data_IF_588293713395
#
_entry.id   IF_588293713395
#
_cell.length_a   1.000
_cell.length_b   1.000
_cell.length_c   1.000
_cell.angle_alpha   90.00
_cell.angle_beta   90.00
_cell.angle_gamma   90.00
#
_symmetry.space_group_name_H-M   'P 1'
#
loop_
_entity.id
_entity.type
_entity.pdbx_description
1 polymer ?
#
# COMPACT_ATOMS: atom_id res chain seq x y z
N UNK A 1 26.20 -17.50 -14.99
CA UNK A 1 26.52 -16.16 -14.52
C UNK A 1 27.55 -15.50 -14.00
N UNK A 2 28.83 -16.34 -14.28
CA UNK A 2 29.89 -15.51 -14.79
C UNK A 2 30.83 -14.90 -15.79
N UNK A 3 30.29 -15.36 -16.97
CA UNK A 3 30.76 -14.55 -17.49
C UNK A 3 30.11 -12.52 -18.08
N UNK A 4 29.36 -12.19 -17.14
CA UNK A 4 28.89 -10.43 -17.26
C UNK A 4 30.28 -9.62 -16.54
N UNK A 5 30.73 -10.67 -15.31
CA UNK A 5 31.24 -10.04 -14.33
C UNK A 5 32.98 -9.72 -14.33
N UNK A 6 33.09 -11.08 -16.12
CA UNK A 6 34.34 -11.15 -16.41
C UNK A 6 34.72 -9.60 -16.80
N UNK A 7 33.49 -8.81 -17.79
CA UNK A 7 33.37 -7.67 -18.49
C UNK A 7 33.92 -6.40 -17.25
N UNK A 8 33.39 -6.44 -16.24
CA UNK A 8 34.20 -5.44 -15.68
C UNK A 8 35.89 -5.25 -15.01
N UNK A 9 36.56 -6.28 -15.41
CA UNK A 9 37.97 -6.53 -14.59
C UNK A 9 38.73 -6.36 -15.70
N UNK A 10 38.24 -6.03 -16.83
CA UNK A 10 39.34 -5.72 -18.07
C UNK A 10 39.52 -4.17 -18.60
N UNK A 11 38.97 -3.81 -17.01
CA UNK A 11 39.01 -2.22 -17.90
C UNK A 11 39.66 -1.20 -16.33
N UNK A 12 41.01 -1.47 -16.67
CA UNK A 12 42.46 -0.94 -15.87
C UNK A 12 42.52 0.02 -16.72
N UNK A 13 42.33 1.16 -16.05
CA UNK A 13 42.65 2.86 -16.15
C UNK A 13 41.61 3.11 -16.91
N UNK A 14 40.17 3.32 -16.36
CA UNK A 14 39.09 4.11 -16.56
C UNK A 14 38.70 4.91 -15.25
N UNK A 15 38.35 5.62 -14.46
CA UNK A 15 37.65 6.01 -13.15
C UNK A 15 36.16 5.80 -14.44
N UNK A 16 35.30 4.38 -13.83
CA UNK A 16 34.62 4.06 -14.16
C UNK A 16 33.31 4.16 -13.53
N UNK A 17 32.33 5.39 -13.51
CA UNK A 17 31.03 5.34 -12.53
C UNK A 17 30.13 4.58 -13.12
N UNK A 18 29.84 4.03 -12.00
CA UNK A 18 28.32 3.03 -12.58
C UNK A 18 27.29 3.39 -11.23
N UNK A 19 25.99 3.44 -11.67
CA UNK A 19 24.84 3.81 -11.13
C UNK A 19 24.19 2.93 -10.62
N UNK A 20 23.95 2.40 -10.10
CA UNK A 20 23.06 0.82 -9.04
C UNK A 20 21.83 1.89 -8.40
N UNK A 21 20.52 1.25 -9.35
CA UNK A 21 19.36 1.85 -8.90
C UNK A 21 18.34 0.69 -8.92
N UNK A 22 17.18 0.81 -7.95
CA UNK A 22 16.20 0.03 -7.69
C UNK A 22 15.58 0.20 -9.08
N UNK A 23 15.65 -1.15 -9.82
CA UNK A 23 14.53 -1.73 -10.70
C UNK A 23 13.06 -1.14 -11.15
N UNK A 24 12.12 -1.15 -9.97
CA UNK A 24 10.61 -0.74 -9.38
C UNK A 24 11.17 -0.27 -8.44
N UNK A 25 10.59 1.01 -8.28
CA UNK A 25 9.90 1.76 -7.14
C UNK A 25 8.84 2.36 -6.94
N UNK A 26 7.97 2.55 -5.95
CA UNK A 26 6.88 3.11 -5.96
C UNK A 26 6.71 3.77 -4.40
N UNK A 27 5.84 4.87 -4.24
CA UNK A 27 5.36 5.52 -2.87
C UNK A 27 3.91 5.30 -2.70
N UNK A 28 3.58 4.57 -1.49
CA UNK A 28 2.29 4.13 -1.27
C UNK A 28 1.71 5.44 -0.32
N UNK A 29 0.81 5.91 -0.66
CA UNK A 29 -0.30 7.11 0.11
C UNK A 29 -1.41 6.14 0.26
N UNK A 30 -2.36 6.63 1.74
CA UNK A 30 -3.47 6.30 1.82
C UNK A 30 -4.53 6.83 1.06
N UNK A 31 -5.76 5.89 0.46
CA UNK A 31 -6.78 6.79 0.37
C UNK A 31 -7.80 7.62 0.92
N UNK A 32 -7.16 7.22 2.55
CA UNK A 32 -8.10 8.35 3.53
C UNK A 32 -7.02 8.94 4.80
N UNK A 33 -7.61 9.83 5.32
CA UNK A 33 -7.50 10.75 6.25
C UNK A 33 -7.97 9.82 7.77
N UNK A 34 -6.66 9.20 8.34
CA UNK A 34 -6.70 7.79 9.98
C UNK A 34 -5.96 8.54 10.42
N UNK A 35 -5.73 7.55 12.05
CA UNK A 35 -4.89 7.91 12.53
C UNK A 35 -4.23 6.34 12.39
N UNK A 36 -3.19 6.12 12.02
CA UNK A 36 -2.80 4.76 12.74
C UNK A 36 -2.75 3.62 13.73
N UNK A 37 -3.26 2.53 13.31
CA UNK A 37 -3.45 1.77 14.84
C UNK A 37 -2.23 1.12 14.68
N UNK A 38 -1.63 0.60 13.41
CA UNK A 38 -0.48 -0.47 13.40
C UNK A 38 0.38 -0.56 12.24
N UNK A 39 1.26 -0.67 12.23
CA UNK A 39 2.32 -0.99 11.08
C UNK A 39 2.85 -2.21 11.01
N UNK A 40 2.70 -3.20 10.21
CA UNK A 40 2.97 -4.78 10.46
C UNK A 40 4.15 -4.54 9.78
N UNK A 41 4.97 -4.03 8.94
CA UNK A 41 6.08 -4.34 8.35
C UNK A 41 7.17 -3.47 9.20
N UNK A 42 8.94 -3.59 8.98
CA UNK A 42 9.70 -2.67 9.32
C UNK A 42 10.49 -2.32 8.20
N UNK A 43 11.62 -1.61 7.79
CA UNK A 43 12.43 -1.15 6.84
C UNK A 43 13.54 -2.42 6.74
N UNK A 44 13.23 -2.58 5.40
CA UNK A 44 14.30 -3.94 5.06
C UNK A 44 13.33 -5.05 4.56
N UNK A 45 12.12 -5.05 5.16
CA UNK A 45 11.14 -6.63 4.93
C UNK A 45 11.15 -6.50 4.12
N UNK A 46 10.73 -7.58 3.09
CA UNK A 46 10.21 -8.23 1.66
C UNK A 46 8.97 -8.16 2.31
N UNK A 47 8.50 -6.99 1.40
CA UNK A 47 6.65 -7.18 1.42
C UNK A 47 6.27 -7.93 0.21
N UNK A 48 5.08 -8.95 -0.41
CA UNK A 48 4.49 -9.28 -0.85
C UNK A 48 3.20 -9.01 -1.56
N UNK A 49 2.80 -9.07 -2.82
CA UNK A 49 1.61 -7.89 -3.26
C UNK A 49 0.54 -8.26 -2.39
N UNK A 50 -0.34 -7.30 -2.12
CA UNK A 50 -2.05 -7.42 -1.28
C UNK A 50 -1.70 -7.38 0.19
N UNK A 51 -0.33 -7.63 0.56
CA UNK A 51 -0.14 -7.43 1.81
C UNK A 51 -0.72 -6.33 3.14
N UNK A 52 -0.86 -6.44 3.74
CA UNK A 52 -1.61 -5.63 4.67
C UNK A 52 -0.24 -4.80 5.33
N UNK A 53 -0.06 -3.86 4.70
CA UNK A 53 1.13 -2.88 5.37
C UNK A 53 0.73 -2.31 7.34
N UNK A 54 -0.07 -1.78 6.82
CA UNK A 54 -0.75 -0.59 8.14
C UNK A 54 -1.76 -1.26 8.12
N UNK A 55 -2.89 -0.66 9.37
CA UNK A 55 -4.05 -0.85 9.86
C UNK A 55 -4.41 0.92 10.52
N UNK A 56 -5.54 1.09 10.18
CA UNK A 56 -5.85 2.38 10.56
C UNK A 56 -7.29 2.26 11.73
N UNK A 57 -6.96 3.09 12.74
CA UNK A 57 -8.40 3.28 13.50
C UNK A 57 -9.74 3.80 12.47
N UNK A 58 -10.52 3.02 12.45
CA UNK A 58 -11.72 3.36 11.82
C UNK A 58 -12.98 3.36 12.57
N UNK A 59 -13.43 4.04 13.99
CA UNK A 59 -14.21 3.98 15.09
C UNK A 59 -15.15 4.64 14.46
N UNK A 60 -14.71 6.15 14.42
CA UNK A 60 -15.75 6.83 13.62
C UNK A 60 -16.36 6.86 12.46
N UNK A 61 -15.29 6.38 11.07
CA UNK A 61 -15.95 6.16 9.88
C UNK A 61 -16.83 4.82 10.03
N UNK A 62 -16.85 3.27 11.13
CA UNK A 62 -17.96 2.29 11.18
C UNK A 62 -19.04 2.84 11.94
N UNK A 63 -19.17 4.11 12.68
CA UNK A 63 -20.32 4.40 13.47
C UNK A 63 -20.72 4.98 12.14
N UNK A 64 -20.19 5.92 11.41
CA UNK A 64 -21.04 6.40 10.08
C UNK A 64 -21.34 5.47 9.53
N UNK A 65 -21.17 4.42 8.94
CA UNK A 65 -21.27 3.62 7.99
C UNK A 65 -22.59 2.79 8.51
N UNK A 66 -22.90 2.65 10.03
CA UNK A 66 -23.58 1.67 10.76
C UNK A 66 -25.03 3.01 10.38
N UNK A 67 -24.79 3.75 10.98
CA UNK A 67 -25.92 5.24 10.58
C UNK A 67 -26.52 5.27 9.46
N UNK A 68 -25.60 5.15 8.53
CA UNK A 68 -25.98 5.28 7.39
C UNK A 68 -26.54 4.33 6.92
N UNK A 69 -26.35 2.64 7.08
CA UNK A 69 -27.27 1.64 6.56
C UNK A 69 -28.58 1.12 7.53
N UNK A 70 -28.66 1.52 8.73
CA UNK A 70 -30.01 1.95 9.16
C UNK A 70 -31.00 3.09 8.58
N UNK A 71 -30.26 3.91 7.72
CA UNK A 71 -31.43 5.16 7.41
C UNK A 71 -31.27 4.61 5.76
N UNK A 72 -30.64 3.83 5.08
CA UNK A 72 -31.01 3.07 3.91
C UNK A 72 -31.94 2.26 4.57
N UNK A 73 -32.10 1.53 5.19
CA UNK A 73 -32.82 -0.11 5.71
C UNK A 73 -34.20 0.94 5.46
N UNK A 74 -34.01 2.36 6.57
CA UNK A 74 -35.51 2.52 7.00
C UNK A 74 -36.29 3.41 5.89
N UNK A 75 -35.36 3.46 4.56
CA UNK A 75 -35.68 4.34 3.55
C UNK A 75 -36.48 3.36 2.37
N UNK A 76 -35.74 2.04 2.35
CA UNK A 76 -35.90 0.69 1.14
C UNK A 76 -37.45 0.63 1.65
N UNK A 77 -37.26 0.39 2.85
CA UNK A 77 -39.20 -0.69 3.72
C UNK A 77 -39.86 0.61 3.75
N UNK A 78 -39.84 1.93 3.78
CA UNK A 78 -40.76 3.06 3.59
C UNK A 78 -41.25 2.90 2.08
N UNK A 79 -40.18 2.65 0.97
CA UNK A 79 -40.88 3.02 -0.25
C UNK A 79 -40.97 1.60 -1.36
N UNK A 80 -40.92 0.49 -0.17
CA UNK A 80 -41.65 -0.90 -0.48
C UNK A 80 -42.82 -0.89 -0.04
N UNK A 81 -43.44 -0.10 0.85
CA UNK A 81 -44.58 -0.30 1.78
C UNK A 81 -45.53 0.93 0.93
N UNK A 82 -44.81 1.99 0.50
CA UNK A 82 -45.85 3.03 0.15
C UNK A 82 -45.88 2.76 -1.67
N UNK A 83 -45.58 1.78 -2.43
CA UNK A 83 -46.29 1.15 -3.28
C UNK A 83 -47.32 0.38 -3.38
#
# INVERSE_FOLDING_TARGET
MGALLDKFTTLEDRDISVLVTSGDETTLSSQMAGKIKKVNYGLGDNVAAKAVLLEFDCEEQDAQLQSAEAEYRGARETHLTTR
#
